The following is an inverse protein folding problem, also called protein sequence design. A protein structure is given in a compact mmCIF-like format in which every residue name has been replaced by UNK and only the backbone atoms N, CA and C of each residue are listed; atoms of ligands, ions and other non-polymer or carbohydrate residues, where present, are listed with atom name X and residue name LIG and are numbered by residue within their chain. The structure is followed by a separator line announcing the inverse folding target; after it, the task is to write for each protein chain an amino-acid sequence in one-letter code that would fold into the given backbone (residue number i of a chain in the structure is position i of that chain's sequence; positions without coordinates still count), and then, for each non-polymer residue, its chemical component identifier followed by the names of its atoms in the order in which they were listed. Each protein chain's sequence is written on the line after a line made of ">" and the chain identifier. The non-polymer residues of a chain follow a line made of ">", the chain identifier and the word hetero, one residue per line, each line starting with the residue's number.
data_IF_246936824558
#
_entry.id   IF_246936824558
#
_cell.length_a   1.000
_cell.length_b   1.000
_cell.length_c   1.000
_cell.angle_alpha   90.00
_cell.angle_beta   90.00
_cell.angle_gamma   90.00
#
_symmetry.space_group_name_H-M   'P 1'
#
loop_
_entity.id
_entity.type
_entity.pdbx_description
1 polymer ?
#
# COMPACT_ATOMS: atom_id res chain seq x y z
N UNK A 1 -0.49 15.55 -12.74
CA UNK A 1 -1.92 16.04 -12.75
C UNK A 1 -1.93 15.40 -11.30
N UNK A 2 -2.51 16.87 -10.41
CA UNK A 2 -3.11 16.33 -8.73
C UNK A 2 -4.22 15.77 -9.13
N UNK A 3 -4.36 14.30 -7.95
CA UNK A 3 -5.52 13.81 -8.04
C UNK A 3 -6.29 14.22 -7.37
N UNK A 4 -7.66 15.11 -7.79
CA UNK A 4 -8.22 15.61 -7.22
C UNK A 4 -9.28 15.60 -6.70
N UNK A 5 -9.32 13.65 -6.44
CA UNK A 5 -10.02 13.17 -5.30
C UNK A 5 -9.38 12.92 -4.11
N UNK A 6 -8.07 13.20 -4.02
CA UNK A 6 -7.15 13.43 -2.56
C UNK A 6 -6.45 14.46 -2.32
N UNK A 7 -7.13 15.35 -2.68
CA UNK A 7 -6.73 16.96 -1.97
C UNK A 7 -7.06 16.51 -0.67
N UNK A 8 -5.72 17.25 0.39
CA UNK A 8 -6.46 17.52 1.70
C UNK A 8 -7.11 18.26 2.09
N UNK A 9 -7.97 18.70 1.32
CA UNK A 9 -9.00 20.46 1.71
C UNK A 9 -9.67 20.59 -0.08
N UNK A 10 -11.08 20.97 0.29
CA UNK A 10 -11.50 21.79 -0.81
C UNK A 10 -11.89 23.50 -0.52
N UNK A 11 -12.26 24.42 -0.74
CA UNK A 11 -12.31 25.82 -1.06
C UNK A 11 -13.35 25.97 -2.18
N UNK A 12 -14.08 26.95 -1.97
CA UNK A 12 -14.84 27.80 -2.66
C UNK A 12 -14.28 28.04 -3.92
N UNK A 13 -13.44 28.05 -4.25
CA UNK A 13 -12.40 28.37 -5.64
C UNK A 13 -11.98 26.93 -6.54
N UNK A 14 -11.39 26.14 -5.57
CA UNK A 14 -11.35 24.63 -6.17
C UNK A 14 -12.65 23.78 -7.03
N UNK A 15 -14.48 24.39 -5.95
CA UNK A 15 -15.11 23.50 -6.73
C UNK A 15 -15.36 24.46 -8.02
N UNK A 16 -15.44 25.90 -7.55
CA UNK A 16 -16.06 27.05 -8.93
C UNK A 16 -15.07 26.11 -9.95
N UNK A 17 -13.72 25.72 -9.99
CA UNK A 17 -13.21 25.68 -11.06
C UNK A 17 -13.51 24.48 -11.54
N UNK A 18 -13.90 23.37 -11.12
CA UNK A 18 -14.91 21.93 -11.60
C UNK A 18 -15.69 22.50 -12.22
N UNK A 19 -16.38 23.51 -12.11
CA UNK A 19 -17.65 23.53 -13.17
C UNK A 19 -16.68 24.57 -14.35
N UNK A 20 -15.95 25.51 -13.90
CA UNK A 20 -15.76 26.27 -14.83
C UNK A 20 -14.54 25.33 -16.28
N UNK A 21 -13.81 24.45 -15.88
CA UNK A 21 -13.21 23.32 -16.55
C UNK A 21 -14.18 22.28 -17.01
N UNK A 22 -15.75 22.43 -16.99
CA UNK A 22 -16.23 21.15 -17.36
C UNK A 22 -15.66 19.87 -16.72
N UNK A 23 -15.57 19.63 -15.66
CA UNK A 23 -14.40 18.38 -14.99
C UNK A 23 -16.26 17.55 -15.49
N UNK A 24 -15.16 16.20 -16.00
CA UNK A 24 -16.30 15.45 -15.99
C UNK A 24 -16.39 14.02 -14.89
N UNK A 25 -17.60 14.15 -14.60
CA UNK A 25 -17.72 12.51 -13.62
C UNK A 25 -16.86 10.95 -14.32
N UNK A 26 -16.23 10.63 -13.19
CA UNK A 26 -15.73 9.18 -13.23
C UNK A 26 -15.78 8.03 -12.45
N UNK A 27 -14.77 7.37 -12.46
CA UNK A 27 -14.57 6.34 -11.38
C UNK A 27 -14.45 6.87 -9.65
N UNK A 28 -13.95 8.11 -9.76
CA UNK A 28 -13.59 8.61 -8.63
C UNK A 28 -14.04 10.09 -8.21
N UNK A 29 -15.19 10.41 -9.24
CA UNK A 29 -15.71 12.22 -8.74
C UNK A 29 -17.01 11.44 -9.30
N UNK A 30 -18.16 12.01 -8.36
CA UNK A 30 -19.46 12.24 -8.41
C UNK A 30 -20.05 13.73 -7.67
N UNK A 31 -20.89 14.16 -9.49
CA UNK A 31 -21.77 15.42 -8.91
C UNK A 31 -23.05 15.24 -8.36
N UNK A 32 -23.59 15.47 -6.87
CA UNK A 32 -24.92 15.46 -7.43
C UNK A 32 -25.44 17.07 -6.72
N UNK A 33 -26.82 16.91 -7.95
CA UNK A 33 -27.40 18.35 -6.82
C UNK A 33 -27.85 18.40 -5.69
N UNK A 34 -28.71 19.26 -4.57
CA UNK A 34 -29.06 19.69 -3.61
C UNK A 34 -30.41 18.96 -3.52
N UNK A 35 -30.98 18.16 -4.42
CA UNK A 35 -32.04 17.75 -4.08
C UNK A 35 -32.10 16.17 -4.22
N UNK A 36 -30.44 15.81 -3.91
CA UNK A 36 -30.21 14.19 -3.86
C UNK A 36 -29.83 14.24 -2.14
N UNK A 37 -29.96 15.13 -1.54
CA UNK A 37 -30.09 15.79 0.16
C UNK A 37 -31.70 16.01 0.70
N UNK A 38 -32.11 14.82 1.16
CA UNK A 38 -33.44 14.69 1.97
C UNK A 38 -33.79 13.93 3.21
N UNK A 39 -34.28 14.63 3.63
CA UNK A 39 -35.29 13.34 4.93
C UNK A 39 -36.08 12.55 4.95
N UNK A 40 -36.40 11.79 3.16
CA UNK A 40 -36.91 10.75 2.86
C UNK A 40 -36.19 9.54 2.95
N UNK A 41 -36.57 8.69 2.83
CA UNK A 41 -35.82 7.35 3.14
C UNK A 41 -35.53 7.02 1.88
N UNK A 42 -35.99 7.12 0.76
CA UNK A 42 -35.12 7.01 -0.78
C UNK A 42 -33.95 8.01 -1.13
N UNK A 43 -33.93 9.31 -0.65
CA UNK A 43 -32.48 9.94 -0.98
C UNK A 43 -31.41 9.24 0.21
N UNK A 44 -31.92 8.94 1.63
CA UNK A 44 -30.69 8.16 2.53
C UNK A 44 -30.27 7.05 2.22
N UNK A 45 -30.81 5.98 1.13
CA UNK A 45 -30.60 4.64 0.66
C UNK A 45 -29.56 5.71 -0.71
N UNK A 46 -30.15 5.85 -1.62
CA UNK A 46 -29.27 6.63 -2.32
C UNK A 46 -27.22 7.24 -1.92
N UNK A 47 -27.49 7.89 -0.68
CA UNK A 47 -26.76 8.18 -0.17
C UNK A 47 -25.25 7.03 0.25
N UNK A 48 -25.96 6.16 0.82
CA UNK A 48 -25.73 4.61 1.58
C UNK A 48 -25.22 3.78 0.25
N UNK A 49 -26.00 4.02 -0.60
CA UNK A 49 -24.97 3.02 -2.19
C UNK A 49 -24.12 3.89 -2.44
N UNK A 50 -24.35 4.96 -2.96
CA UNK A 50 -23.04 5.44 -3.83
C UNK A 50 -21.32 5.77 -2.80
N UNK A 51 -21.79 5.82 -0.91
CA UNK A 51 -20.79 5.87 -0.52
C UNK A 51 -20.17 4.87 0.27
N UNK A 52 -21.12 3.46 0.21
CA UNK A 52 -20.69 2.24 0.19
C UNK A 52 -19.97 1.75 -1.11
N UNK A 53 -20.08 2.52 -2.63
CA UNK A 53 -20.03 1.97 -3.93
C UNK A 53 -18.49 2.16 -4.00
N UNK A 54 -17.88 4.02 -3.58
CA UNK A 54 -17.06 4.30 -3.53
C UNK A 54 -16.07 3.64 -2.64
N UNK A 55 -16.26 3.11 -0.91
CA UNK A 55 -15.51 2.30 -0.09
C UNK A 55 -15.08 1.44 -0.24
N UNK A 56 -16.37 0.43 -1.06
CA UNK A 56 -15.85 -1.10 -1.95
C UNK A 56 -15.18 -1.20 -2.90
N UNK A 57 -14.73 0.43 -3.64
CA UNK A 57 -14.04 0.64 -4.60
C UNK A 57 -12.58 1.08 -4.17
N UNK A 58 -11.79 2.10 -5.48
CA UNK A 58 -10.43 2.45 -5.05
C UNK A 58 -10.82 4.09 -4.53
N UNK A 59 -11.87 4.19 -3.67
CA UNK A 59 -12.33 5.80 -3.50
C UNK A 59 -12.53 6.78 -4.07
N UNK A 60 -13.39 7.82 -3.87
CA UNK A 60 -13.21 9.06 -4.39
C UNK A 60 -14.04 10.23 -3.67
N UNK A 61 -14.65 10.90 -4.37
CA UNK A 61 -15.09 12.00 -3.72
C UNK A 61 -16.46 12.36 -4.63
N UNK A 62 -17.85 12.25 -3.22
CA UNK A 62 -18.95 12.42 -3.89
C UNK A 62 -19.09 14.17 -3.70
N UNK A 63 -19.74 15.16 -4.52
CA UNK A 63 -20.01 16.46 -4.32
C UNK A 63 -21.14 16.61 -4.28
N UNK A 64 -21.52 17.30 -3.20
CA UNK A 64 -23.01 17.77 -3.28
C UNK A 64 -23.40 19.25 -3.45
N UNK A 65 -24.22 19.49 -4.34
CA UNK A 65 -23.89 21.27 -4.17
C UNK A 65 -24.23 21.46 -5.61
N UNK A 66 -23.68 20.15 -6.71
CA UNK A 66 -23.49 20.79 -8.41
C UNK A 66 -24.21 19.70 -8.77
N UNK A 67 -25.00 20.91 -10.08
CA UNK A 67 -25.88 19.78 -10.83
C UNK A 67 -24.84 19.71 -12.08
N UNK A 68 -25.02 18.29 -12.50
CA UNK A 68 -24.45 17.80 -13.55
C UNK A 68 -25.10 18.03 -15.15
N UNK A 69 -24.39 18.18 -16.17
CA UNK A 69 -25.20 18.29 -17.55
C UNK A 69 -24.51 17.04 -18.54
N UNK A 70 -24.58 16.26 -18.93
CA UNK A 70 -23.91 15.32 -19.29
C UNK A 70 -22.60 14.63 -18.71
N UNK A 71 -23.09 14.31 -17.78
CA UNK A 71 -21.61 13.50 -16.61
C UNK A 71 -20.41 14.95 -16.56
N UNK A 72 -20.83 16.24 -16.62
CA UNK A 72 -20.02 17.07 -16.29
C UNK A 72 -20.54 18.25 -15.40
N UNK A 73 -19.67 18.56 -14.19
CA UNK A 73 -20.11 19.64 -13.71
C UNK A 73 -20.38 20.91 -14.06
N UNK A 74 -21.82 21.54 -13.71
CA UNK A 74 -22.38 22.57 -14.84
C UNK A 74 -23.05 24.10 -14.17
N UNK A 75 -23.49 23.51 -12.88
CA UNK A 75 -24.02 25.25 -12.13
C UNK A 75 -24.08 24.24 -10.53
N UNK A 76 -23.94 25.77 -10.04
CA UNK A 76 -23.90 25.14 -8.35
C UNK A 76 -25.57 25.10 -8.09
N UNK A 77 -26.41 24.16 -7.13
CA UNK A 77 -27.30 23.79 -6.46
C UNK A 77 -27.19 23.40 -5.17
N UNK A 78 -26.75 24.96 -4.43
CA UNK A 78 -26.60 25.03 -3.10
C UNK A 78 -27.74 24.10 -2.40
N UNK A 79 -26.76 23.80 -1.10
CA UNK A 79 -27.65 23.25 -0.03
C UNK A 79 -27.63 24.30 1.01
N UNK A 80 -28.96 24.21 1.67
CA UNK A 80 -29.46 24.95 3.21
C UNK A 80 -29.29 24.25 4.08
N UNK A 81 -27.67 24.34 4.34
CA UNK A 81 -26.84 23.68 5.60
C UNK A 81 -27.11 24.05 6.95
N UNK A 82 -28.24 24.87 7.28
CA UNK A 82 -29.20 24.88 8.38
C UNK A 82 -30.09 23.96 8.34
N UNK A 83 -30.51 22.99 7.17
CA UNK A 83 -31.30 21.87 7.18
C UNK A 83 -30.73 20.59 7.51
N UNK A 84 -29.95 20.66 6.47
CA UNK A 84 -28.99 19.62 6.17
C UNK A 84 -27.47 19.74 6.77
N UNK A 85 -27.18 19.54 7.40
CA UNK A 85 -25.76 20.14 8.68
C UNK A 85 -24.90 18.87 7.82
N UNK A 86 -23.64 19.01 8.16
CA UNK A 86 -22.50 18.26 7.69
C UNK A 86 -22.85 17.09 8.74
N UNK A 87 -22.91 16.93 10.42
CA UNK A 87 -23.56 16.08 11.57
C UNK A 87 -24.63 15.42 10.82
N UNK A 88 -25.78 15.93 10.40
CA UNK A 88 -26.70 15.19 9.74
C UNK A 88 -26.47 14.19 8.48
N UNK A 89 -25.47 14.64 7.63
CA UNK A 89 -24.88 13.87 6.74
C UNK A 89 -24.07 12.87 7.44
N UNK A 90 -23.03 13.22 8.33
CA UNK A 90 -22.48 11.82 8.89
C UNK A 90 -23.52 10.71 9.50
N UNK A 91 -24.17 11.37 10.30
CA UNK A 91 -25.54 10.71 10.85
C UNK A 91 -26.17 9.51 9.70
N UNK A 92 -26.13 10.10 8.95
CA UNK A 92 -26.94 9.09 8.17
C UNK A 92 -26.01 7.97 7.27
N UNK A 93 -24.79 8.52 6.76
CA UNK A 93 -23.70 7.94 6.27
C UNK A 93 -24.07 6.37 7.80
N UNK A 94 -23.36 6.97 8.89
CA UNK A 94 -23.08 6.05 10.03
C UNK A 94 -24.24 4.80 10.21
N UNK A 95 -25.35 5.31 9.76
CA UNK A 95 -26.83 4.73 10.42
C UNK A 95 -27.24 4.02 9.06
N UNK A 96 -26.78 4.12 8.27
CA UNK A 96 -27.11 2.97 6.97
C UNK A 96 -26.23 2.35 6.04
N UNK A 97 -24.35 3.00 5.90
CA UNK A 97 -23.69 2.11 5.44
C UNK A 97 -23.22 1.29 7.13
N UNK A 98 -23.70 0.04 6.58
CA UNK A 98 -23.10 -1.32 7.53
C UNK A 98 -21.93 -1.07 7.98
N UNK A 99 -20.87 -1.36 8.97
CA UNK A 99 -19.74 -1.19 8.83
C UNK A 99 -18.75 0.07 8.84
N UNK A 100 -18.44 0.74 9.62
CA UNK A 100 -18.14 2.30 9.53
C UNK A 100 -16.94 2.25 8.43
N UNK A 101 -16.68 3.47 7.81
CA UNK A 101 -15.68 3.66 7.06
C UNK A 101 -14.73 4.23 7.47
N UNK A 102 -13.66 3.98 7.69
CA UNK A 102 -12.52 4.71 8.64
C UNK A 102 -11.82 5.94 7.79
N UNK A 103 -11.75 7.30 8.10
CA UNK A 103 -10.89 8.27 7.84
C UNK A 103 -12.03 9.05 6.83
N UNK A 104 -13.14 8.62 6.56
CA UNK A 104 -14.43 9.08 5.68
C UNK A 104 -14.12 10.83 5.93
N UNK A 105 -14.57 11.37 5.32
CA UNK A 105 -13.92 13.41 5.49
C UNK A 105 -15.00 14.11 4.66
N UNK A 106 -15.49 14.72 5.55
CA UNK A 106 -16.50 15.79 4.77
C UNK A 106 -16.19 17.57 4.89
N UNK A 107 -16.10 17.97 4.16
CA UNK A 107 -15.81 19.48 3.49
C UNK A 107 -17.22 19.97 3.60
N UNK A 108 -17.53 20.75 4.40
CA UNK A 108 -18.57 22.34 4.18
C UNK A 108 -17.66 23.18 3.36
N UNK A 109 -18.60 23.53 2.33
CA UNK A 109 -17.60 24.89 1.48
C UNK A 109 -19.30 25.49 1.47
N UNK A 110 -18.49 26.81 2.00
CA UNK A 110 -20.00 27.54 1.96
C UNK A 110 -19.75 29.05 1.11
N UNK A 111 -20.39 29.43 -0.06
CA UNK A 111 -20.40 30.59 -0.66
C UNK A 111 -20.30 32.00 0.27
N UNK A 112 -19.31 32.49 -0.21
CA UNK A 112 -18.98 33.74 0.71
C UNK A 112 -19.50 33.65 2.39
N UNK A 113 -19.44 32.50 2.93
CA UNK A 113 -19.86 32.54 4.15
C UNK A 113 -20.84 32.07 5.05
N UNK A 114 -21.88 31.76 3.55
CA UNK A 114 -23.15 32.09 4.00
C UNK A 114 -23.98 30.25 3.72
N UNK A 115 -24.28 30.08 5.01
CA UNK A 115 -24.29 28.52 5.78
C UNK A 115 -25.79 27.99 4.66
N UNK A 116 -26.92 28.62 4.26
CA UNK A 116 -27.49 28.53 3.31
C UNK A 116 -26.92 28.34 1.45
N UNK A 117 -25.88 28.69 1.62
CA UNK A 117 -25.08 28.39 0.60
C UNK A 117 -23.96 27.62 0.77
N UNK A 118 -24.50 26.47 0.92
CA UNK A 118 -23.31 25.30 1.06
C UNK A 118 -23.08 23.93 0.29
N UNK A 119 -21.91 23.52 -0.16
CA UNK A 119 -21.67 22.57 -0.75
C UNK A 119 -20.66 21.46 -0.20
N UNK A 120 -21.05 20.24 -0.10
CA UNK A 120 -20.37 19.35 0.71
C UNK A 120 -19.50 18.29 -0.35
N UNK A 121 -18.56 18.30 0.16
CA UNK A 121 -17.89 17.07 -0.37
C UNK A 121 -17.10 16.03 0.65
N UNK A 122 -17.92 15.00 0.24
CA UNK A 122 -17.59 13.89 1.22
C UNK A 122 -16.56 13.12 0.59
N UNK A 123 -15.31 12.60 0.76
CA UNK A 123 -14.05 12.43 0.39
C UNK A 123 -14.10 11.06 1.34
N UNK A 124 -14.37 9.80 0.11
CA UNK A 124 -14.42 8.01 0.71
C UNK A 124 -13.18 7.83 0.44
N UNK A 125 -12.26 7.20 1.12
CA UNK A 125 -10.99 6.58 1.03
C UNK A 125 -11.67 4.68 0.57
N UNK A 126 -10.65 4.34 -0.01
CA UNK A 126 -10.43 2.61 -0.18
C UNK A 126 -10.39 2.05 0.80
N UNK A 127 -11.22 1.39 1.44
CA UNK A 127 -11.46 1.02 2.40
C UNK A 127 -11.36 -0.30 2.89
N UNK A 128 -10.39 -0.44 3.68
CA UNK A 128 -9.59 -1.69 3.73
C UNK A 128 -10.68 -2.67 4.37
N UNK A 129 -11.48 -1.89 5.33
CA UNK A 129 -12.83 -2.74 5.94
C UNK A 129 -14.03 -2.58 5.17
N UNK A 130 -13.36 -2.80 3.47
CA UNK A 130 -14.71 -3.60 2.48
C UNK A 130 -14.78 -5.08 2.77
N UNK A 131 -16.19 -5.66 2.71
CA UNK A 131 -17.32 -5.20 1.93
C UNK A 131 -17.80 -3.95 2.58
N UNK A 132 -18.56 -2.87 2.78
CA UNK A 132 -19.29 -2.15 3.31
C UNK A 132 -20.96 -2.42 2.77
N UNK A 133 -21.87 -2.62 2.91
CA UNK A 133 -23.42 -3.19 3.10
C UNK A 133 -24.40 -1.34 3.33
N UNK A 134 -24.83 -1.51 1.79
CA UNK A 134 -25.95 -0.34 2.15
C UNK A 134 -27.11 -0.61 2.60
N UNK A 135 -27.75 0.37 3.24
CA UNK A 135 -29.19 0.19 3.74
C UNK A 135 -30.20 -0.47 3.31
N UNK A 136 -29.96 -1.06 2.20
CA UNK A 136 -30.89 -1.98 1.12
C UNK A 136 -30.61 -3.63 0.98
N UNK A 137 -29.35 -3.65 2.17
CA UNK A 137 -28.64 -4.56 2.18
C UNK A 137 -28.04 -5.51 1.37
N UNK A 138 -27.81 -4.49 0.30
CA UNK A 138 -26.50 -4.64 -0.69
C UNK A 138 -25.20 -4.52 -0.55
N UNK A 139 -24.04 -5.03 -1.46
CA UNK A 139 -22.73 -4.39 -1.47
C UNK A 139 -22.76 -3.78 -3.26
N UNK A 140 -22.64 -2.68 -3.08
CA UNK A 140 -22.16 -1.75 -4.57
C UNK A 140 -20.72 -1.73 -4.46
N UNK A 141 -20.26 -1.78 -6.20
CA UNK A 141 -18.91 -1.27 -6.67
C UNK A 141 -19.28 0.20 -7.70
N UNK A 142 -18.26 0.98 -7.78
CA UNK A 142 -18.36 1.65 -9.16
C UNK A 142 -18.03 0.74 -9.96
N UNK A 143 -18.73 1.36 -11.38
CA UNK A 143 -18.34 0.85 -12.79
C UNK A 143 -18.94 2.37 -13.29
N UNK A 144 -17.99 2.48 -14.02
CA UNK A 144 -17.59 4.07 -14.54
C UNK A 144 -18.03 4.82 -13.72
N UNK A 145 -19.51 5.34 -14.22
CA UNK A 145 -19.86 6.59 -13.43
C UNK A 145 -21.07 6.10 -12.62
N UNK A 146 -21.44 4.73 -12.26
CA UNK A 146 -22.75 4.16 -11.80
C UNK A 146 -21.57 3.41 -10.55
N UNK A 147 -22.88 3.15 -9.17
CA UNK A 147 -22.99 2.50 -8.32
C UNK A 147 -23.78 1.45 -8.62
N UNK A 148 -23.46 0.07 -8.94
CA UNK A 148 -23.67 -1.23 -9.32
C UNK A 148 -23.72 -2.15 -8.16
N UNK A 149 -24.87 -2.56 -7.98
CA UNK A 149 -24.89 -4.14 -7.27
C UNK A 149 -23.44 -5.53 -7.70
N UNK A 150 -22.74 -5.82 -6.69
CA UNK A 150 -21.51 -6.84 -6.46
C UNK A 150 -22.39 -8.22 -6.66
N UNK A 151 -22.04 -9.13 -7.51
CA UNK A 151 -21.53 -10.33 -7.71
C UNK A 151 -21.33 -10.70 -6.55
N UNK A 152 -21.52 -12.47 -6.10
CA UNK A 152 -21.60 -13.04 -4.84
C UNK A 152 -19.80 -12.82 -4.79
N UNK A 153 -19.10 -13.87 -6.21
CA UNK A 153 -17.40 -13.76 -5.74
C UNK A 153 -16.89 -12.55 -5.78
N UNK A 154 -17.67 -11.32 -6.16
CA UNK A 154 -17.08 -9.73 -5.65
C UNK A 154 -17.03 -9.56 -4.61
N UNK A 155 -18.36 -9.88 -3.50
CA UNK A 155 -18.52 -10.11 -1.96
C UNK A 155 -17.35 -10.95 -1.37
N UNK A 156 -17.16 -11.91 -2.09
CA UNK A 156 -16.27 -12.62 -1.25
C UNK A 156 -14.76 -12.73 -1.00
N UNK A 157 -14.35 -11.57 -2.89
CA UNK A 157 -13.25 -10.90 -2.61
C UNK A 157 -12.77 -9.98 -1.70
N UNK A 158 -14.01 -9.33 -1.59
CA UNK A 158 -13.32 -7.72 -0.51
C UNK A 158 -13.73 -8.36 0.90
N UNK A 159 -14.06 -9.71 1.28
CA UNK A 159 -13.48 -9.42 2.55
C UNK A 159 -11.91 -10.11 2.69
N UNK A 160 -11.58 -10.88 1.42
CA UNK A 160 -9.96 -10.91 1.23
C UNK A 160 -9.23 -9.36 1.45
N UNK A 161 -9.77 -8.55 1.26
CA UNK A 161 -8.82 -6.98 1.19
C UNK A 161 -8.55 -6.79 2.57
N UNK A 162 -9.05 -7.39 3.49
CA UNK A 162 -8.38 -7.37 4.74
C UNK A 162 -7.31 -7.90 5.46
N UNK A 163 -6.18 -8.00 5.39
CA UNK A 163 -4.95 -8.18 6.28
C UNK A 163 -4.02 -9.42 4.95
N UNK A 164 -3.54 -8.51 4.36
CA UNK A 164 -2.35 -8.89 3.63
C UNK A 164 -0.95 -8.73 4.44
N UNK A 165 -0.20 -10.04 4.38
CA UNK A 165 1.18 -10.11 5.44
C UNK A 165 1.95 -8.83 3.96
N UNK A 166 2.77 -7.82 4.38
CA UNK A 166 3.71 -7.12 3.75
C UNK A 166 4.77 -6.64 4.04
N UNK A 167 5.93 -7.68 3.96
CA UNK A 167 7.39 -7.66 4.13
C UNK A 167 8.02 -6.55 3.41
N UNK A 168 9.11 -6.26 4.27
CA UNK A 168 10.17 -6.06 3.52
C UNK A 168 11.37 -6.10 3.76
N UNK A 169 12.35 -6.10 3.30
CA UNK A 169 14.33 -6.05 3.84
C UNK A 169 14.66 -4.90 3.97
N UNK A 170 14.30 -4.79 5.61
CA UNK A 170 14.34 -3.76 6.65
C UNK A 170 15.47 -3.19 6.46
N UNK A 171 16.50 -3.88 6.33
CA UNK A 171 18.16 -3.71 6.95
C UNK A 171 19.06 -5.53 6.16
N UNK A 172 20.43 -4.70 5.37
CA UNK A 172 21.27 -5.77 5.51
C UNK A 172 22.64 -5.01 5.68
N UNK A 173 23.45 -6.00 7.24
CA UNK A 173 24.33 -5.60 7.60
C UNK A 173 25.63 -6.51 7.49
N UNK A 174 26.84 -6.04 7.20
CA UNK A 174 27.96 -6.65 6.83
C UNK A 174 28.57 -6.68 8.08
N UNK A 175 28.98 -7.68 8.40
CA UNK A 175 30.63 -7.51 9.91
C UNK A 175 31.74 -8.25 9.21
N UNK A 176 32.45 -7.74 9.65
CA UNK A 176 34.04 -8.26 9.99
C UNK A 176 34.29 -9.61 10.81
N UNK A 177 34.09 -10.57 10.55
CA UNK A 177 34.63 -12.05 11.69
C UNK A 177 36.14 -11.73 11.92
N UNK A 178 36.44 -11.60 12.78
CA UNK A 178 37.88 -12.51 13.72
C UNK A 178 38.14 -13.65 12.78
N UNK A 179 39.60 -13.35 12.71
CA UNK A 179 40.11 -14.85 11.79
C UNK A 179 41.77 -14.73 12.76
N UNK A 180 42.34 -16.09 12.65
CA UNK A 180 43.43 -16.01 12.99
C UNK A 180 44.54 -15.17 12.01
N UNK A 181 45.84 -14.27 12.66
CA UNK A 181 46.25 -14.08 11.97
C UNK A 181 47.14 -14.57 10.55
N UNK A 182 47.51 -15.85 10.91
CA UNK A 182 48.26 -16.43 9.85
C UNK A 182 47.31 -16.63 8.60
N UNK A 183 45.54 -16.81 8.92
CA UNK A 183 44.73 -17.09 7.71
C UNK A 183 45.03 -16.47 6.43
N UNK A 184 44.82 -16.80 5.65
CA UNK A 184 45.05 -16.22 4.37
C UNK A 184 43.75 -15.37 3.73
N UNK A 185 42.60 -15.77 4.28
CA UNK A 185 41.36 -15.25 4.07
C UNK A 185 40.93 -13.98 5.04
N UNK A 186 40.24 -13.39 4.08
CA UNK A 186 39.04 -12.68 5.48
C UNK A 186 37.81 -13.30 5.04
N UNK A 187 37.40 -13.15 6.24
CA UNK A 187 35.97 -13.56 6.79
C UNK A 187 34.85 -12.17 7.20
N UNK A 188 33.16 -12.92 6.50
CA UNK A 188 32.29 -11.92 6.78
C UNK A 188 30.93 -12.37 7.00
N UNK A 189 30.43 -11.74 7.82
CA UNK A 189 28.82 -12.97 8.11
C UNK A 189 28.07 -11.22 7.32
N UNK A 190 27.05 -11.63 6.80
CA UNK A 190 25.61 -10.86 5.70
C UNK A 190 24.55 -11.18 6.87
N UNK A 191 23.96 -9.99 7.48
CA UNK A 191 22.60 -10.57 8.46
C UNK A 191 21.55 -9.82 7.60
N UNK A 192 20.55 -9.87 7.33
CA UNK A 192 18.80 -9.57 7.13
C UNK A 192 18.02 -9.60 7.86
N UNK A 193 17.85 -8.73 7.77
CA UNK A 193 16.66 -8.42 8.36
C UNK A 193 15.46 -8.13 7.56
N UNK A 194 13.80 -8.77 8.13
CA UNK A 194 12.65 -8.87 7.13
C UNK A 194 11.91 -7.91 7.99
N UNK A 195 10.99 -7.43 8.13
CA UNK A 195 10.14 -6.56 8.91
C UNK A 195 8.58 -7.06 8.16
N UNK A 196 7.45 -6.88 9.02
CA UNK A 196 6.47 -7.14 8.57
C UNK A 196 5.41 -6.15 8.80
N UNK A 197 5.49 -4.88 8.04
CA UNK A 197 4.63 -3.82 7.79
C UNK A 197 3.32 -4.15 7.25
N UNK A 198 2.92 -5.28 7.44
CA UNK A 198 1.34 -5.74 6.92
C UNK A 198 1.03 -5.93 8.15
N UNK A 199 -0.83 -6.21 7.96
CA UNK A 199 -1.49 -6.11 9.56
C UNK A 199 -1.84 -7.73 9.65
N UNK A 200 -1.19 -8.83 8.98
CA UNK A 200 -1.06 -10.69 8.96
C UNK A 200 0.32 -11.12 9.39
N UNK A 201 0.13 -11.80 10.19
CA UNK A 201 1.65 -12.66 10.20
C UNK A 201 1.95 -13.41 8.48
N UNK A 202 2.76 -13.04 8.49
CA UNK A 202 3.41 -14.14 7.42
C UNK A 202 4.35 -15.80 7.98
N UNK A 203 4.27 -16.79 7.78
CA UNK A 203 4.79 -17.92 7.80
C UNK A 203 5.07 -18.32 6.86
N UNK A 204 4.90 -17.84 5.68
CA UNK A 204 5.58 -18.20 4.04
C UNK A 204 6.45 -17.05 3.30
N UNK A 205 7.31 -17.08 3.56
CA UNK A 205 8.70 -16.04 2.92
C UNK A 205 9.93 -17.18 2.49
N UNK A 206 10.68 -17.04 1.51
CA UNK A 206 11.80 -17.04 1.14
C UNK A 206 12.78 -15.87 0.87
N UNK A 207 13.78 -15.73 1.13
CA UNK A 207 14.72 -15.37 0.95
C UNK A 207 16.13 -15.48 0.07
N UNK A 208 16.19 -15.01 -0.86
CA UNK A 208 17.46 -15.08 -2.13
C UNK A 208 18.22 -14.45 -2.07
N UNK A 209 19.66 -14.66 -2.08
CA UNK A 209 20.70 -13.77 -2.04
C UNK A 209 21.61 -13.96 -3.35
N UNK A 210 22.23 -12.78 -4.26
CA UNK A 210 22.29 -13.08 -5.18
C UNK A 210 24.24 -12.21 -5.37
N UNK A 211 24.89 -13.41 -5.34
CA UNK A 211 26.65 -12.49 -5.28
C UNK A 211 26.62 -12.44 -6.81
N UNK A 212 26.84 -11.63 -7.32
CA UNK A 212 27.05 -10.91 -8.80
C UNK A 212 28.13 -10.74 -9.12
N UNK A 213 29.15 -11.05 -10.38
CA UNK A 213 30.35 -11.25 -10.70
C UNK A 213 31.38 -12.57 -9.27
N UNK A 214 30.55 -13.73 -9.17
CA UNK A 214 31.56 -14.08 -7.98
C UNK A 214 32.38 -14.74 -8.41
N UNK A 215 33.77 -14.52 -7.78
CA UNK A 215 35.07 -14.82 -8.12
C UNK A 215 35.19 -16.33 -7.33
N UNK A 216 36.14 -16.93 -8.03
CA UNK A 216 36.73 -18.15 -7.63
C UNK A 216 38.03 -18.11 -6.37
N UNK A 217 37.91 -16.70 -6.19
CA UNK A 217 38.25 -16.56 -4.77
C UNK A 217 37.66 -16.35 -3.04
N UNK A 218 36.01 -16.36 -3.57
CA UNK A 218 35.49 -16.19 -2.78
C UNK A 218 34.68 -17.65 -2.61
N UNK A 219 34.57 -17.89 -1.52
CA UNK A 219 33.38 -18.80 -0.69
C UNK A 219 32.57 -18.48 0.15
N UNK A 220 31.50 -18.97 0.13
CA UNK A 220 30.50 -19.23 0.94
C UNK A 220 30.40 -20.63 2.33
N UNK A 221 30.35 -19.82 3.81
CA UNK A 221 30.76 -21.06 4.93
C UNK A 221 29.58 -20.92 4.75
N UNK A 222 29.71 -22.73 5.31
CA UNK A 222 28.58 -23.23 5.94
C UNK A 222 28.31 -23.13 7.22
N UNK A 223 27.31 -22.54 8.08
CA UNK A 223 27.36 -22.42 9.14
C UNK A 223 26.57 -23.58 9.88
N UNK A 224 26.85 -24.63 10.44
CA UNK A 224 26.51 -25.89 10.50
C UNK A 224 25.90 -25.64 12.04
N UNK A 225 25.97 -24.45 12.49
CA UNK A 225 25.10 -23.91 14.14
C UNK A 225 24.53 -22.93 14.04
N UNK A 226 23.89 -22.48 13.07
CA UNK A 226 23.35 -21.08 13.23
C UNK A 226 21.89 -21.16 12.75
N UNK A 227 21.08 -19.90 12.86
CA UNK A 227 19.84 -20.27 11.94
C UNK A 227 20.30 -20.39 10.03
N UNK A 228 19.37 -21.43 9.40
CA UNK A 228 19.38 -21.42 7.99
C UNK A 228 19.79 -22.41 8.02
N UNK A 229 19.95 -23.61 8.63
CA UNK A 229 20.11 -25.24 8.60
C UNK A 229 20.17 -25.85 7.03
N UNK A 230 18.89 -24.92 6.22
CA UNK A 230 17.73 -25.33 4.91
C UNK A 230 18.36 -24.35 3.72
N UNK A 231 20.17 -23.60 3.85
CA UNK A 231 20.55 -23.48 2.82
C UNK A 231 20.45 -24.33 1.33
N UNK A 232 20.11 -23.65 0.41
CA UNK A 232 20.40 -24.18 -0.71
C UNK A 232 21.07 -23.40 -1.47
N UNK A 233 22.64 -24.02 -2.52
CA UNK A 233 23.32 -23.24 -3.39
C UNK A 233 23.26 -23.67 -4.39
N UNK A 234 23.20 -22.37 -5.63
CA UNK A 234 23.16 -22.43 -7.20
C UNK A 234 24.09 -21.96 -7.89
N UNK A 235 25.02 -22.59 -8.48
CA UNK A 235 25.61 -21.84 -9.39
C UNK A 235 24.94 -21.36 -11.12
N UNK A 236 24.58 -20.24 -11.44
CA UNK A 236 24.10 -19.64 -12.30
C UNK A 236 24.97 -19.38 -13.44
N UNK A 237 24.63 -18.81 -14.98
CA UNK A 237 25.41 -18.15 -15.69
C UNK A 237 26.02 -16.74 -15.59
N UNK A 238 27.14 -16.17 -15.76
CA UNK A 238 27.42 -15.35 -16.20
C UNK A 238 28.11 -14.86 -14.64
N UNK A 239 29.19 -15.77 -13.76
CA UNK A 239 28.97 -15.91 -12.99
C UNK A 239 28.86 -15.26 -11.12
N UNK A 240 27.59 -15.94 -11.26
CA UNK A 240 26.49 -15.60 -10.17
C UNK A 240 26.00 -16.73 -9.47
N UNK A 241 25.97 -16.60 -8.06
CA UNK A 241 25.76 -17.63 -7.14
C UNK A 241 24.64 -17.20 -6.08
N UNK A 242 23.56 -18.19 -6.31
CA UNK A 242 22.42 -17.54 -5.37
C UNK A 242 22.60 -18.54 -4.31
N UNK A 243 21.88 -18.13 -3.39
CA UNK A 243 21.82 -18.94 -1.57
C UNK A 243 20.38 -18.51 -1.90
N UNK A 244 19.88 -19.36 -1.39
CA UNK A 244 18.05 -19.59 -1.06
C UNK A 244 18.09 -19.90 0.14
N UNK A 245 17.48 -19.43 1.54
CA UNK A 245 16.63 -19.76 2.67
C UNK A 245 15.53 -19.48 2.72
N UNK A 246 14.52 -20.51 2.92
CA UNK A 246 13.02 -20.21 3.59
C UNK A 246 12.87 -19.59 5.09
N UNK A 247 11.94 -19.26 5.11
CA UNK A 247 11.31 -18.35 6.15
C UNK A 247 11.01 -19.65 7.45
N UNK A 248 11.68 -19.81 8.80
CA UNK A 248 11.47 -21.01 9.63
C UNK A 248 10.25 -20.19 10.63
N UNK A 249 10.31 -18.97 11.15
CA UNK A 249 9.96 -18.53 12.14
C UNK A 249 8.73 -17.48 11.57
N UNK A 250 7.32 -17.97 11.58
CA UNK A 250 6.53 -16.69 11.14
C UNK A 250 6.79 -15.36 11.54
N UNK A 251 6.49 -13.92 10.62
CA UNK A 251 7.20 -12.55 11.27
C UNK A 251 5.58 -11.84 12.09
N UNK A 252 5.46 -11.32 12.84
CA UNK A 252 4.22 -10.81 13.26
C UNK A 252 3.98 -9.59 12.91
N UNK A 253 2.48 -8.84 12.62
CA UNK A 253 2.99 -7.05 12.62
C UNK A 253 3.73 -5.81 13.25
N UNK A 254 4.29 -5.60 12.79
CA UNK A 254 5.79 -4.72 13.53
C UNK A 254 6.22 -5.48 13.87
N UNK A 255 6.76 -6.64 13.28
CA UNK A 255 7.92 -7.38 13.53
C UNK A 255 9.18 -6.84 12.88
N UNK A 256 10.16 -7.56 13.52
CA UNK A 256 11.85 -7.26 12.90
C UNK A 256 12.12 -8.61 13.00
N UNK A 257 12.86 -9.34 12.03
CA UNK A 257 13.24 -10.76 12.09
C UNK A 257 14.70 -11.26 11.49
N UNK A 258 15.92 -11.45 11.92
CA UNK A 258 16.64 -11.79 10.92
C UNK A 258 16.80 -12.61 10.35
N UNK A 259 16.13 -12.90 9.46
CA UNK A 259 16.06 -14.19 8.05
C UNK A 259 17.32 -14.90 7.99
N UNK A 260 18.17 -14.37 7.48
CA UNK A 260 19.67 -14.75 7.01
C UNK A 260 20.51 -14.27 8.14
N UNK A 261 21.33 -14.78 8.28
CA UNK A 261 23.13 -14.89 8.80
C UNK A 261 23.75 -15.99 7.70
N UNK A 262 24.65 -15.25 7.38
CA UNK A 262 25.39 -16.08 6.15
C UNK A 262 26.95 -15.38 6.09
N UNK A 263 27.93 -16.89 6.36
CA UNK A 263 29.40 -15.96 6.30
C UNK A 263 29.64 -16.56 5.14
N UNK A 264 30.66 -15.89 4.68
CA UNK A 264 31.53 -16.07 3.43
C UNK A 264 32.90 -15.01 3.66
N UNK A 265 33.74 -16.01 3.06
CA UNK A 265 35.54 -15.73 2.76
C UNK A 265 35.76 -15.33 1.01
N UNK A 266 36.94 -14.56 1.53
CA UNK A 266 37.65 -14.12 0.25
C UNK A 266 39.05 -14.01 0.19
N UNK A 267 39.88 -14.76 -0.28
CA UNK A 267 41.13 -14.88 -0.38
C UNK A 267 42.00 -13.73 -0.36
N UNK A 268 42.67 -13.40 0.88
CA UNK A 268 43.63 -12.29 0.62
C UNK A 268 44.35 -11.94 -0.72
N UNK A 269 45.08 -12.16 -1.38
CA UNK A 269 45.40 -11.88 -2.50
C UNK A 269 44.54 -11.40 -3.18
N UNK A 270 43.78 -12.10 -3.90
CA UNK A 270 42.34 -11.72 -4.26
C UNK A 270 41.57 -10.61 -4.16
N UNK A 271 41.38 -10.30 -2.88
CA UNK A 271 40.60 -9.50 -2.30
C UNK A 271 40.30 -7.95 -3.10
N UNK A 272 41.48 -7.19 -3.86
CA UNK A 272 40.88 -5.99 -3.98
C UNK A 272 40.54 -6.44 -5.43
N UNK A 273 41.02 -7.07 -6.09
CA UNK A 273 40.70 -7.70 -7.66
C UNK A 273 38.37 -7.95 -7.31
N UNK A 274 38.82 -9.00 -6.40
CA UNK A 274 36.76 -8.76 -6.17
C UNK A 274 36.30 -8.07 -5.91
N UNK A 275 36.33 -7.08 -4.94
CA UNK A 275 35.28 -5.89 -4.50
C UNK A 275 35.25 -4.70 -5.22
N UNK A 276 36.12 -4.42 -6.53
CA UNK A 276 35.68 -3.99 -7.27
C UNK A 276 34.95 -3.97 -8.08
N UNK A 277 34.30 -5.60 -8.48
CA UNK A 277 32.95 -5.94 -9.58
C UNK A 277 32.11 -6.51 -8.53
N UNK A 278 32.32 -7.10 -7.51
CA UNK A 278 30.94 -8.01 -6.79
C UNK A 278 29.98 -7.05 -6.16
N UNK A 279 28.68 -7.88 -6.88
CA UNK A 279 27.79 -6.95 -6.45
C UNK A 279 26.90 -8.14 -5.58
N UNK A 280 25.86 -7.31 -4.37
CA UNK A 280 25.13 -8.11 -3.73
C UNK A 280 23.25 -7.51 -4.17
N UNK A 281 22.38 -8.73 -4.53
CA UNK A 281 21.32 -8.30 -4.75
C UNK A 281 20.30 -9.23 -3.90
N UNK A 282 19.71 -9.09 -2.88
CA UNK A 282 18.78 -9.75 -2.37
C UNK A 282 17.25 -9.76 -2.33
N UNK A 283 16.75 -10.22 -2.99
CA UNK A 283 15.32 -11.12 -2.88
C UNK A 283 14.41 -11.04 -2.13
N UNK A 284 13.44 -11.11 -1.48
CA UNK A 284 12.23 -11.18 -0.58
C UNK A 284 11.13 -11.88 -1.40
N UNK A 285 10.74 -13.04 -1.27
CA UNK A 285 9.40 -13.89 -2.05
C UNK A 285 8.61 -13.91 -0.49
N UNK A 286 7.18 -13.74 -0.66
CA UNK A 286 6.48 -14.03 0.23
C UNK A 286 4.78 -14.00 -0.67
N UNK A 287 3.69 -14.62 -0.54
CA UNK A 287 2.46 -15.18 -1.05
C UNK A 287 1.97 -13.79 -1.83
N UNK A 288 2.14 -12.72 -0.88
CA UNK A 288 1.60 -11.32 -1.31
C UNK A 288 2.25 -10.35 -2.13
N UNK A 289 3.66 -10.61 -2.32
CA UNK A 289 4.25 -10.02 -2.96
C UNK A 289 5.86 -10.60 -3.01
N UNK A 290 6.87 -8.82 -3.62
CA UNK A 290 8.26 -9.41 -3.54
C UNK A 290 9.00 -8.30 -2.94
N UNK A 291 10.08 -7.94 -2.73
CA UNK A 291 10.78 -6.92 -2.14
C UNK A 291 12.63 -7.51 -2.81
N UNK A 292 12.98 -6.16 -3.05
CA UNK A 292 14.29 -6.07 -3.60
C UNK A 292 15.70 -5.16 -2.59
N UNK A 293 16.35 -5.51 -2.44
CA UNK A 293 18.18 -4.86 -2.16
C UNK A 293 18.79 -5.11 -2.76
N UNK A 294 19.38 -3.92 -3.27
CA UNK A 294 20.82 -3.78 -3.78
C UNK A 294 21.90 -3.44 -3.36
N UNK A 295 23.00 -3.78 -2.83
CA UNK A 295 24.06 -3.10 -2.17
C UNK A 295 25.52 -3.33 -3.21
N UNK A 296 26.56 -2.63 -3.20
CA UNK A 296 27.38 -2.31 -3.46
C UNK A 296 28.54 -2.96 -2.69
N UNK A 297 28.34 -4.46 -2.15
CA UNK A 297 29.22 -5.07 -1.37
C UNK A 297 30.85 -4.63 -1.56
N UNK A 298 31.52 -4.65 -2.80
CA UNK A 298 32.85 -4.52 -2.61
C UNK A 298 32.74 -2.74 -2.02
N UNK A 299 32.18 -1.86 -2.06
CA UNK A 299 32.24 -0.61 -1.52
C UNK A 299 31.87 -0.83 -0.09
N UNK A 300 31.19 -1.81 0.08
CA UNK A 300 30.93 -1.95 2.03
C UNK A 300 32.15 -2.25 2.39
N UNK A 301 32.72 -3.71 2.06
CA UNK A 301 34.12 -4.39 2.23
C UNK A 301 35.07 -3.46 2.18
N UNK A 302 35.28 -2.62 1.52
CA UNK A 302 36.31 -1.69 1.21
C UNK A 302 36.44 -0.94 2.79
N UNK A 303 35.40 -0.55 3.23
CA UNK A 303 35.14 0.57 4.54
C UNK A 303 35.54 -0.26 5.70
N UNK A 304 36.10 -1.81 5.83
CA UNK A 304 36.76 -2.41 6.74
C UNK A 304 37.99 -2.66 6.69
N UNK A 305 38.64 -2.25 5.81
CA UNK A 305 40.07 -2.26 5.29
C UNK A 305 40.72 -0.44 5.65
#
# INVERSE_FOLDING_TARGET
>A
MKELHKLESYDFETIKSFIENEIEESIHIEFKSAGALSKKDGQKKEVSKDVSAFANSDGGIIIYGIEEKNHKAHDFSFIDGNVFTKEWLEQIISSTVNRNIPDLKIFPIRNSGIISNTIYVVQIPSSLDAPHMARDKKYYKRFNFESVPMEEYEVRQLYGRKVKSKLILAQSLISKLEVDEESEEYEYSLEVDVYNEGEKMEDTYKVNIYFIDFSKGMRILENKNGTNKNMNYTRLENNRVKVSINGETPIYPNESLNTVRINFAFRKDEFYEIVESIKLEIRLYYPNGEDIMESDLGKTLKGFE
#
